data_IF_363040773737
#
_entry.id   IF_363040773737
#
_cell.length_a   1.000
_cell.length_b   1.000
_cell.length_c   1.000
_cell.angle_alpha   90.00
_cell.angle_beta   90.00
_cell.angle_gamma   90.00
#
_symmetry.space_group_name_H-M   'P 1'
#
loop_
_entity.id
_entity.type
_entity.pdbx_description
1 polymer ?
#
# COMPACT_ATOMS: atom_id res chain seq x y z
N UNK A 1 24.41 21.61 4.82
CA UNK A 1 24.93 20.62 5.88
C UNK A 1 25.41 19.20 5.16
N UNK A 2 26.45 18.18 5.44
CA UNK A 2 26.54 16.65 4.58
C UNK A 2 26.14 16.19 6.02
N UNK A 3 25.36 15.20 5.57
CA UNK A 3 24.87 13.64 6.58
C UNK A 3 26.02 12.99 6.41
N UNK A 4 25.95 12.75 8.00
CA UNK A 4 27.50 11.60 8.17
C UNK A 4 26.75 10.43 8.43
N UNK A 5 27.32 9.41 8.46
CA UNK A 5 27.28 7.75 8.98
C UNK A 5 26.53 7.92 9.97
N UNK A 6 27.02 8.73 11.10
CA UNK A 6 26.60 9.11 12.87
C UNK A 6 25.41 9.25 12.64
N UNK A 7 24.72 10.31 11.91
CA UNK A 7 23.48 10.48 11.87
C UNK A 7 22.31 10.09 11.44
N UNK A 8 22.99 8.82 10.18
CA UNK A 8 21.85 7.77 9.85
C UNK A 8 21.72 6.61 10.78
N UNK A 9 22.56 6.08 11.65
CA UNK A 9 22.43 5.19 12.43
C UNK A 9 21.99 5.33 13.84
N UNK A 10 21.60 6.78 13.54
CA UNK A 10 20.42 7.15 14.83
C UNK A 10 18.86 6.84 14.71
N UNK A 11 19.00 6.81 13.30
CA UNK A 11 17.44 7.06 12.56
C UNK A 11 16.91 4.86 13.02
N UNK A 12 17.81 4.09 13.57
CA UNK A 12 17.92 3.21 13.54
C UNK A 12 17.61 2.78 15.39
N UNK A 13 16.27 2.50 15.81
CA UNK A 13 16.19 2.13 17.09
C UNK A 13 16.17 0.11 17.46
N UNK A 14 16.18 -0.79 16.28
CA UNK A 14 16.82 -1.68 16.41
C UNK A 14 17.59 -2.70 15.47
N UNK A 15 18.64 -2.73 15.89
CA UNK A 15 19.86 -3.35 14.80
C UNK A 15 19.51 -5.04 14.16
N UNK A 16 18.99 -5.11 13.66
CA UNK A 16 18.47 -6.42 12.35
C UNK A 16 19.25 -6.60 11.14
N UNK A 17 19.19 -7.40 10.64
CA UNK A 17 19.68 -7.90 9.52
C UNK A 17 18.70 -7.69 8.11
N UNK A 18 19.43 -7.43 7.19
CA UNK A 18 18.57 -7.42 5.66
C UNK A 18 18.39 -8.93 5.21
N UNK A 19 17.35 -9.78 6.24
CA UNK A 19 16.99 -11.16 5.81
C UNK A 19 15.54 -11.41 5.50
N UNK A 20 15.09 -12.66 4.38
CA UNK A 20 13.93 -12.77 4.39
C UNK A 20 13.44 -12.95 5.20
N UNK A 21 13.77 -13.63 6.29
CA UNK A 21 13.11 -14.34 7.60
C UNK A 21 12.94 -12.82 8.80
N UNK A 22 13.91 -12.32 8.48
CA UNK A 22 13.57 -11.35 9.66
C UNK A 22 12.61 -10.24 8.97
N UNK A 23 12.37 -9.68 7.58
CA UNK A 23 11.49 -9.06 7.22
C UNK A 23 10.17 -9.98 7.22
N UNK A 24 9.94 -11.36 7.40
CA UNK A 24 8.97 -11.62 7.58
C UNK A 24 8.20 -11.89 9.13
N UNK A 25 9.15 -12.15 9.77
CA UNK A 25 9.11 -11.97 11.45
C UNK A 25 8.40 -10.64 11.50
N UNK A 26 9.32 -9.51 11.18
CA UNK A 26 8.57 -7.77 11.13
C UNK A 26 6.96 -8.02 10.66
N UNK A 27 6.52 -8.74 9.80
CA UNK A 27 5.44 -8.52 9.23
C UNK A 27 4.61 -8.98 10.10
N UNK A 28 4.85 -10.02 10.79
CA UNK A 28 4.09 -11.22 11.94
C UNK A 28 3.72 -10.56 13.21
N UNK A 29 5.12 -9.66 13.60
CA UNK A 29 4.91 -9.43 14.66
C UNK A 29 4.82 -8.06 15.33
N UNK A 30 4.33 -7.64 13.98
CA UNK A 30 3.79 -5.81 14.14
C UNK A 30 5.00 -5.33 14.55
N UNK A 31 5.82 -5.45 14.86
CA UNK A 31 6.68 -4.21 15.48
C UNK A 31 7.03 -3.07 14.50
N UNK A 32 6.44 -2.21 15.02
CA UNK A 32 6.43 -0.73 14.31
C UNK A 32 7.67 0.13 14.42
N UNK A 33 8.93 -0.33 14.89
CA UNK A 33 10.38 0.07 15.37
C UNK A 33 11.16 0.26 14.32
N UNK A 34 11.50 1.43 13.93
CA UNK A 34 12.74 1.76 12.87
C UNK A 34 13.36 0.33 12.96
N UNK A 35 14.08 -0.30 12.34
CA UNK A 35 14.86 -1.13 12.25
C UNK A 35 16.09 -0.77 11.34
N UNK A 36 17.57 -1.38 11.19
CA UNK A 36 18.02 -1.03 10.41
C UNK A 36 19.12 -2.27 10.59
N UNK A 37 20.66 -2.30 9.32
CA UNK A 37 21.35 -2.75 9.18
C UNK A 37 22.72 -2.19 8.86
N UNK A 38 23.84 -2.11 10.21
CA UNK A 38 24.83 -1.01 10.09
C UNK A 38 25.69 -1.98 9.26
N UNK A 39 26.32 -1.68 8.11
CA UNK A 39 27.80 -2.27 7.48
C UNK A 39 28.90 -1.42 7.25
N UNK A 40 29.63 -1.56 6.38
CA UNK A 40 31.05 -0.39 6.53
C UNK A 40 30.87 0.66 5.72
N UNK A 41 30.02 0.30 4.64
CA UNK A 41 30.03 1.64 3.78
C UNK A 41 28.65 1.84 3.50
N UNK A 42 27.50 1.30 3.73
CA UNK A 42 26.40 0.84 3.81
C UNK A 42 25.81 0.75 5.19
N UNK A 43 24.16 1.51 4.89
CA UNK A 43 23.41 1.61 6.37
C UNK A 43 21.81 1.14 5.45
N UNK A 44 20.84 -0.16 5.94
CA UNK A 44 19.55 -0.07 5.53
C UNK A 44 19.18 0.25 6.84
N UNK A 45 17.92 0.96 5.90
CA UNK A 45 16.57 0.73 7.18
C UNK A 45 15.64 1.16 6.73
N UNK A 46 15.18 0.10 7.52
CA UNK A 46 13.04 0.09 7.16
C UNK A 46 12.19 0.30 8.19
N UNK A 47 11.33 0.51 7.65
CA UNK A 47 9.95 0.90 8.67
C UNK A 47 8.80 0.75 8.54
N UNK A 48 8.11 -0.16 9.23
CA UNK A 48 6.40 -0.93 8.85
C UNK A 48 5.88 -0.03 9.79
N UNK A 49 4.64 0.35 9.08
CA UNK A 49 3.52 0.97 9.68
C UNK A 49 2.15 -0.03 9.53
N UNK A 50 1.30 0.58 10.18
CA UNK A 50 -0.61 0.22 9.79
C UNK A 50 -0.47 -0.14 8.06
N UNK A 51 -0.22 1.13 7.24
CA UNK A 51 -0.68 1.16 6.32
C UNK A 51 0.13 0.42 5.31
N UNK A 52 1.46 0.75 5.47
CA UNK A 52 2.29 -0.21 4.34
C UNK A 52 2.47 -1.32 4.96
N UNK A 53 1.79 -2.11 5.73
CA UNK A 53 1.85 -3.35 6.10
C UNK A 53 3.34 -4.17 5.57
N UNK A 54 2.88 -4.99 4.34
CA UNK A 54 3.75 -6.01 3.87
C UNK A 54 4.57 -5.32 2.61
N UNK A 55 4.22 -3.94 2.40
CA UNK A 55 4.62 -3.19 0.97
C UNK A 55 5.78 -1.94 1.29
N UNK A 56 6.41 -1.89 2.84
CA UNK A 56 7.37 -1.46 3.27
C UNK A 56 9.09 -1.36 2.35
N UNK A 57 9.61 0.36 2.17
CA UNK A 57 10.65 0.04 1.84
C UNK A 57 11.96 -0.29 2.24
N UNK A 58 12.67 -0.67 1.54
CA UNK A 58 14.26 -0.78 2.66
C UNK A 58 15.12 0.58 1.86
N UNK A 59 15.49 1.59 3.02
CA UNK A 59 16.21 2.38 2.67
C UNK A 59 17.76 2.12 2.39
N UNK A 60 18.93 2.00 1.40
CA UNK A 60 20.29 1.77 1.54
C UNK A 60 20.92 3.17 1.57
N UNK A 61 21.96 3.94 2.79
CA UNK A 61 22.18 4.79 2.84
C UNK A 61 23.62 4.35 2.28
N UNK A 62 24.46 5.07 1.60
CA UNK A 62 25.87 4.65 0.43
C UNK A 62 26.30 5.62 1.44
N UNK A 63 27.72 5.29 2.20
CA UNK A 63 29.04 6.63 2.26
C UNK A 63 30.39 5.99 1.21
N UNK A 64 31.41 7.24 1.24
CA UNK A 64 32.34 7.54 1.10
C UNK A 64 33.32 6.55 2.07
N UNK A 65 34.88 7.17 1.80
CA UNK A 65 35.58 6.57 2.83
C UNK A 65 35.57 7.65 4.21
N UNK A 66 35.40 9.01 3.83
CA UNK A 66 34.89 9.82 4.93
C UNK A 66 34.18 9.90 5.89
N UNK A 67 33.35 8.63 5.39
CA UNK A 67 31.59 8.44 5.95
C UNK A 67 30.58 9.93 5.67
N UNK A 68 30.94 10.24 4.70
CA UNK A 68 30.02 11.37 4.07
C UNK A 68 28.63 10.45 3.34
N UNK A 69 27.80 11.07 3.25
CA UNK A 69 27.05 10.06 2.58
C UNK A 69 26.61 10.85 1.07
N UNK A 70 26.72 9.39 0.15
CA UNK A 70 26.51 10.14 -1.23
C UNK A 70 25.61 9.47 -2.03
N UNK A 71 24.96 8.71 -1.62
CA UNK A 71 23.73 7.95 -2.51
C UNK A 71 22.77 7.59 -1.35
N UNK A 72 21.46 7.69 -1.21
CA UNK A 72 20.23 7.02 -0.69
C UNK A 72 19.50 5.95 -1.97
N UNK A 73 19.96 4.58 -1.93
CA UNK A 73 18.68 4.11 -2.78
C UNK A 73 17.26 3.26 -2.10
N UNK A 74 16.53 2.49 -2.58
CA UNK A 74 15.17 2.10 -2.12
C UNK A 74 15.06 0.66 -2.73
N UNK A 75 14.43 -0.33 -2.34
CA UNK A 75 13.60 -1.21 -2.59
C UNK A 75 12.57 -2.05 -1.52
N UNK A 76 11.66 -2.41 -2.92
CA UNK A 76 10.88 -3.24 -1.52
C UNK A 76 11.37 -4.69 -0.77
N UNK A 77 11.05 -4.32 0.00
CA UNK A 77 11.34 -5.64 0.98
C UNK A 77 10.80 -7.01 0.03
N UNK A 78 11.84 -8.03 0.91
CA UNK A 78 11.52 -9.42 0.26
C UNK A 78 10.39 -10.06 0.26
N UNK A 79 9.34 -10.06 1.70
CA UNK A 79 7.85 -10.11 1.71
C UNK A 79 7.23 -10.07 0.95
N UNK A 80 7.51 -8.51 0.85
CA UNK A 80 6.03 -7.65 0.03
C UNK A 80 6.49 -8.42 -1.59
N UNK A 81 7.46 -8.36 -2.36
CA UNK A 81 7.92 -9.10 -3.48
C UNK A 81 7.36 -10.43 -3.80
N UNK A 82 7.52 -11.15 -2.43
CA UNK A 82 6.76 -12.47 -2.40
C UNK A 82 5.37 -12.71 -2.07
N UNK A 83 5.02 -11.74 -1.05
CA UNK A 83 3.28 -12.00 -1.25
C UNK A 83 2.29 -11.27 -2.95
N UNK A 84 3.16 -10.53 -3.21
CA UNK A 84 3.10 -10.09 -4.79
C UNK A 84 2.80 -11.21 -5.50
N UNK A 85 3.73 -12.19 -5.75
CA UNK A 85 4.09 -13.24 -6.35
C UNK A 85 3.18 -14.49 -5.97
N UNK A 86 2.60 -14.51 -4.60
CA UNK A 86 1.84 -15.68 -4.20
C UNK A 86 0.69 -15.25 -4.43
N UNK A 87 0.40 -14.49 -4.30
CA UNK A 87 -1.15 -13.82 -4.97
C UNK A 87 -1.87 -13.83 -6.42
N UNK A 88 -0.53 -13.47 -6.64
CA UNK A 88 -0.88 -13.50 -8.46
C UNK A 88 -1.10 -15.08 -8.89
N UNK A 89 0.12 -15.92 -8.05
CA UNK A 89 0.38 -17.37 -8.33
C UNK A 89 -1.57 -17.75 -8.12
N UNK A 90 -1.97 -17.72 -6.81
CA UNK A 90 -3.51 -18.08 -6.45
C UNK A 90 -4.21 -17.80 -7.49
N UNK A 91 -4.07 -16.22 -8.08
CA UNK A 91 -5.42 -16.16 -9.03
C UNK A 91 -5.12 -16.60 -10.08
N UNK A 92 -3.90 -17.18 -10.97
CA UNK A 92 -3.53 -18.05 -11.98
C UNK A 92 -3.95 -19.23 -11.38
N UNK A 93 -4.28 -19.60 -10.25
CA UNK A 93 -4.20 -21.27 -9.84
C UNK A 93 -6.12 -20.87 -10.31
N UNK A 94 -6.77 -20.36 -10.24
CA UNK A 94 -8.10 -20.23 -10.97
C UNK A 94 -8.42 -20.56 -11.98
N UNK A 95 -7.32 -20.57 -13.11
CA UNK A 95 -7.68 -20.48 -14.41
C UNK A 95 -7.58 -21.74 -14.54
N UNK A 96 -6.92 -22.77 -14.16
CA UNK A 96 -6.67 -24.26 -14.31
C UNK A 96 -7.51 -25.09 -14.04
N UNK A 97 -7.52 -25.88 -14.86
CA UNK A 97 -9.40 -26.61 -14.43
C UNK A 97 -8.52 -28.22 -13.37
N UNK A 98 -8.95 -28.99 -12.97
CA UNK A 98 -8.85 -30.33 -12.08
C UNK A 98 -7.52 -31.22 -13.34
N UNK A 99 -8.01 -31.34 -14.46
CA UNK A 99 -7.15 -31.83 -15.76
C UNK A 99 -6.74 -31.01 -16.32
N UNK A 100 -5.71 -30.80 -17.20
CA UNK A 100 -4.94 -30.06 -18.43
C UNK A 100 -5.77 -30.16 -19.40
N UNK A 101 -6.21 -31.54 -19.28
CA UNK A 101 -6.72 -32.04 -20.96
C UNK A 101 -7.70 -31.37 -21.42
N UNK A 102 -8.28 -30.47 -20.05
CA UNK A 102 -10.30 -30.13 -20.34
C UNK A 102 -9.82 -28.30 -20.43
N UNK A 103 -8.40 -27.82 -20.64
CA UNK A 103 -8.39 -25.81 -21.04
C UNK A 103 -9.22 -26.27 -21.88
N UNK A 104 -9.92 -25.62 -22.33
CA UNK A 104 -10.42 -24.89 -23.12
C UNK A 104 -10.23 -23.26 -23.25
N UNK A 105 -9.07 -23.01 -23.57
CA UNK A 105 -8.99 -21.11 -23.71
C UNK A 105 -9.75 -20.25 -24.28
N UNK A 106 -10.63 -20.97 -25.62
CA UNK A 106 -11.67 -20.00 -26.09
C UNK A 106 -12.96 -19.94 -25.77
N UNK A 107 -13.21 -20.96 -24.76
CA UNK A 107 -14.77 -20.68 -24.09
C UNK A 107 -14.65 -19.89 -22.60
N UNK A 108 -12.89 -19.93 -22.17
CA UNK A 108 -12.89 -19.47 -20.87
C UNK A 108 -12.36 -18.26 -21.04
N UNK A 109 -12.13 -17.09 -22.40
CA UNK A 109 -11.44 -16.34 -22.32
C UNK A 109 -11.72 -14.91 -21.55
N UNK A 110 -12.90 -14.62 -21.29
CA UNK A 110 -13.74 -13.77 -20.34
C UNK A 110 -13.38 -14.25 -18.97
N UNK A 111 -13.00 -15.20 -18.24
CA UNK A 111 -12.86 -15.52 -17.62
C UNK A 111 -11.27 -15.02 -17.12
N UNK A 112 -10.83 -15.63 -17.96
CA UNK A 112 -9.20 -15.55 -17.96
C UNK A 112 -8.90 -14.11 -18.01
N UNK A 113 -9.13 -13.13 -19.18
CA UNK A 113 -9.29 -11.65 -19.07
C UNK A 113 -9.59 -11.29 -17.78
N UNK A 114 -10.56 -11.42 -17.20
CA UNK A 114 -10.91 -11.23 -15.62
C UNK A 114 -9.93 -11.06 -15.06
N UNK A 115 -9.58 -12.64 -14.80
CA UNK A 115 -8.40 -12.70 -13.43
C UNK A 115 -6.88 -11.94 -13.84
N UNK A 116 -6.74 -11.77 -15.22
CA UNK A 116 -5.59 -10.90 -16.11
C UNK A 116 -5.55 -9.40 -15.70
N UNK A 117 -7.04 -9.03 -15.70
CA UNK A 117 -7.28 -7.57 -14.65
C UNK A 117 -7.25 -7.55 -13.42
N UNK A 118 -7.35 -8.50 -12.75
CA UNK A 118 -7.89 -8.68 -11.09
C UNK A 118 -6.21 -8.85 -10.98
N UNK A 119 -5.34 -9.70 -11.15
CA UNK A 119 -3.76 -9.91 -11.08
C UNK A 119 -3.26 -7.89 -11.12
N UNK A 120 -3.59 -7.65 -12.62
CA UNK A 120 -3.05 -6.38 -12.98
C UNK A 120 -2.83 -5.14 -11.79
N UNK A 121 -4.34 -5.28 -11.13
CA UNK A 121 -5.25 -4.33 -10.64
C UNK A 121 -4.11 -4.64 -9.15
N UNK A 122 -4.06 -5.83 -8.61
CA UNK A 122 -3.18 -6.04 -7.67
C UNK A 122 -2.14 -5.46 -6.90
N UNK A 123 -1.03 -5.89 -8.36
CA UNK A 123 0.29 -5.08 -8.37
C UNK A 123 0.60 -3.93 -8.62
N UNK A 124 -0.51 -3.29 -9.70
CA UNK A 124 -0.67 -1.65 -9.27
C UNK A 124 -1.05 -1.26 -8.02
N UNK A 125 -1.85 -1.65 -7.07
CA UNK A 125 -2.02 -1.29 -5.71
C UNK A 125 -0.58 -1.25 -5.01
N UNK A 126 -0.26 -2.54 -5.06
CA UNK A 126 1.09 -2.70 -4.31
C UNK A 126 2.31 -1.97 -4.18
N UNK A 127 2.52 -1.53 -5.62
CA UNK A 127 3.42 -1.17 -6.29
C UNK A 127 3.00 0.84 -5.76
N UNK A 128 1.70 0.99 -6.06
CA UNK A 128 1.04 2.15 -5.54
C UNK A 128 1.44 2.28 -3.95
N UNK A 129 0.87 1.45 -3.02
CA UNK A 129 1.44 1.84 -1.41
C UNK A 129 2.83 1.59 -1.77
N UNK A 130 3.54 0.73 -2.36
CA UNK A 130 5.16 1.54 -2.33
C UNK A 130 5.91 2.62 -2.46
N UNK A 131 5.35 3.38 -3.80
CA UNK A 131 5.93 4.15 -3.89
C UNK A 131 5.41 5.14 -3.30
N UNK A 132 4.16 5.17 -2.45
CA UNK A 132 3.59 6.63 -1.74
C UNK A 132 4.08 6.30 -0.27
N UNK A 133 4.62 4.85 0.27
CA UNK A 133 5.17 4.70 1.73
C UNK A 133 6.54 5.29 1.37
N UNK A 134 7.28 4.94 0.03
CA UNK A 134 9.10 5.59 -0.10
C UNK A 134 8.76 7.20 -0.14
N UNK A 135 7.76 7.49 -0.83
CA UNK A 135 7.54 9.01 -0.68
C UNK A 135 8.01 9.46 0.83
N UNK A 136 7.06 9.19 1.26
CA UNK A 136 6.48 9.64 2.91
C UNK A 136 7.50 9.37 3.74
N UNK A 137 8.11 8.05 3.67
CA UNK A 137 9.18 7.40 4.78
C UNK A 137 10.70 8.50 4.50
N UNK A 138 10.76 8.84 3.08
CA UNK A 138 12.08 9.34 2.79
C UNK A 138 11.93 10.72 3.21
N UNK A 139 11.11 11.44 2.93
CA UNK A 139 10.90 12.78 3.61
C UNK A 139 10.59 13.60 5.06
N UNK A 140 10.14 11.80 5.49
CA UNK A 140 10.56 12.04 7.22
C UNK A 140 12.04 11.79 7.41
N UNK A 141 12.91 11.00 6.72
CA UNK A 141 13.66 10.66 7.18
C UNK A 141 15.23 11.61 6.53
N UNK A 142 14.61 12.40 5.70
CA UNK A 142 15.58 13.58 5.37
C UNK A 142 15.66 14.72 6.42
N UNK A 143 13.95 14.82 6.73
CA UNK A 143 13.55 16.09 7.79
C UNK A 143 14.16 15.78 9.29
N UNK A 144 14.40 14.49 9.49
CA UNK A 144 14.95 13.76 10.68
C UNK A 144 16.56 14.00 10.69
N UNK A 145 17.42 14.17 9.53
CA UNK A 145 18.19 14.31 9.24
C UNK A 145 18.56 15.81 8.79
N UNK A 146 17.20 16.65 9.23
CA UNK A 146 17.97 18.21 9.22
C UNK A 146 18.25 18.43 7.80
N UNK A 147 17.91 18.11 6.84
CA UNK A 147 17.98 18.51 5.08
C UNK A 147 16.45 19.58 4.76
N UNK A 148 16.64 20.33 4.11
CA UNK A 148 15.76 21.35 3.88
C UNK A 148 15.01 20.81 3.17
N UNK A 149 13.16 20.31 4.32
CA UNK A 149 12.41 20.00 3.27
C UNK A 149 11.24 20.77 3.15
N UNK A 150 10.72 21.29 1.72
CA UNK A 150 9.62 22.08 1.89
C UNK A 150 8.40 21.61 2.57
N UNK A 151 8.43 22.92 3.48
CA UNK A 151 7.00 22.99 4.40
C UNK A 151 6.13 21.60 3.07
N UNK A 152 4.93 21.10 3.58
CA UNK A 152 3.82 20.30 3.60
C UNK A 152 2.65 21.59 3.60
N UNK A 153 2.29 22.04 2.42
CA UNK A 153 0.83 22.65 2.84
C UNK A 153 -0.44 21.16 3.19
N UNK A 154 -1.22 21.16 3.80
CA UNK A 154 -2.25 20.32 4.54
C UNK A 154 -2.81 19.57 3.18
N UNK A 155 -3.20 18.29 3.10
CA UNK A 155 -3.18 17.19 2.28
C UNK A 155 -4.59 17.59 1.78
N UNK A 156 -4.62 18.28 0.70
CA UNK A 156 -6.17 18.16 -0.15
C UNK A 156 -6.60 17.15 -0.25
N UNK A 157 -8.06 17.61 0.06
CA UNK A 157 -9.13 16.19 0.20
C UNK A 157 -9.16 15.42 -1.57
N UNK A 158 -8.89 16.31 -2.31
CA UNK A 158 -8.60 15.58 -3.77
C UNK A 158 -7.53 15.75 -4.00
N UNK A 159 -6.77 15.10 -3.12
CA UNK A 159 -4.95 14.64 -3.34
C UNK A 159 -4.94 13.37 -4.46
N UNK A 160 -4.01 13.29 -5.20
CA UNK A 160 -3.87 12.15 -6.25
C UNK A 160 -4.26 10.69 -5.01
N UNK A 161 -3.20 10.54 -3.84
CA UNK A 161 -3.93 9.52 -3.07
C UNK A 161 -5.10 9.41 -2.67
N UNK A 162 -6.14 10.22 -2.42
CA UNK A 162 -7.25 10.04 -2.09
C UNK A 162 -8.17 9.93 -3.42
N UNK A 163 -8.15 10.11 -4.83
CA UNK A 163 -8.61 9.30 -6.06
C UNK A 163 -8.20 7.87 -6.12
N UNK A 164 -6.42 7.76 -6.12
CA UNK A 164 -5.95 6.77 -6.68
C UNK A 164 -6.68 5.38 -5.56
N UNK A 165 -7.10 5.57 -4.04
CA UNK A 165 -7.73 4.71 -3.23
C UNK A 165 -9.04 4.77 -3.47
N UNK A 166 -9.72 5.98 -3.80
CA UNK A 166 -11.05 5.67 -4.76
C UNK A 166 -11.08 4.90 -6.03
N UNK A 167 -10.30 5.00 -6.80
CA UNK A 167 -10.25 3.95 -8.06
C UNK A 167 -9.81 2.78 -7.93
N UNK A 168 -9.15 2.10 -6.86
CA UNK A 168 -9.21 0.90 -6.40
C UNK A 168 -9.98 0.47 -5.29
N UNK A 169 -10.17 1.30 -4.44
CA UNK A 169 -11.46 0.83 -3.38
C UNK A 169 -13.42 0.81 -4.07
N UNK A 170 -13.52 0.83 -5.50
CA UNK A 170 -14.77 1.76 -5.73
C UNK A 170 -14.76 0.52 -6.90
N UNK A 171 -13.88 -0.03 -8.04
CA UNK A 171 -14.27 -1.62 -8.21
C UNK A 171 -13.83 -2.54 -7.03
N UNK A 172 -13.02 -2.57 -6.43
CA UNK A 172 -12.80 -3.61 -5.77
C UNK A 172 -14.04 -4.21 -4.80
N UNK A 173 -15.02 -2.71 -4.10
CA UNK A 173 -15.57 -2.76 -3.37
C UNK A 173 -17.26 -3.72 -4.55
N UNK A 174 -17.34 -2.75 -5.68
CA UNK A 174 -18.34 -3.39 -6.43
C UNK A 174 -17.98 -4.84 -6.33
N UNK A 175 -16.75 -5.64 -7.05
CA UNK A 175 -16.56 -6.84 -7.55
C UNK A 175 -16.61 -7.57 -6.02
N UNK A 176 -16.56 -7.54 -4.63
CA UNK A 176 -16.89 -8.66 -3.37
C UNK A 176 -18.38 -8.25 -3.43
N UNK A 177 -18.93 -7.36 -3.67
CA UNK A 177 -20.37 -7.08 -3.49
C UNK A 177 -20.98 -8.06 -4.94
N UNK A 178 -20.40 -7.77 -6.06
CA UNK A 178 -20.98 -8.91 -7.09
C UNK A 178 -20.45 -10.70 -7.09
N UNK A 179 -19.49 -10.47 -6.23
CA UNK A 179 -18.98 -12.14 -5.95
C UNK A 179 -19.98 -12.64 -4.47
N UNK A 180 -20.15 -12.32 -4.06
CA UNK A 180 -21.41 -12.54 -2.59
C UNK A 180 -22.97 -12.17 -3.02
N UNK A 181 -23.13 -11.61 -3.85
CA UNK A 181 -24.20 -11.93 -4.83
C UNK A 181 -24.68 -13.25 -5.60
N UNK A 182 -23.37 -13.31 -6.46
CA UNK A 182 -23.45 -14.45 -7.13
C UNK A 182 -23.03 -15.68 -6.35
N UNK A 183 -22.51 -15.81 -5.08
CA UNK A 183 -22.95 -16.81 -4.40
C UNK A 183 -23.85 -17.12 -3.51
N UNK A 184 -24.59 -15.94 -3.60
CA UNK A 184 -26.02 -16.21 -3.19
C UNK A 184 -27.26 -17.02 -3.74
N UNK A 185 -26.36 -16.61 -5.30
CA UNK A 185 -27.10 -17.66 -6.52
C UNK A 185 -27.79 -18.78 -6.24
N UNK A 186 -25.54 -19.55 -5.98
CA UNK A 186 -25.29 -20.35 -6.33
C UNK A 186 -24.98 -21.43 -5.25
N UNK A 187 -25.22 -21.15 -4.31
CA UNK A 187 -24.88 -21.56 -2.63
C UNK A 187 -26.17 -21.30 -2.25
N UNK A 188 -27.51 -20.39 -2.33
CA UNK A 188 -28.44 -20.34 -1.62
C UNK A 188 -27.82 -19.58 0.29
N UNK A 189 -28.71 -20.14 0.98
CA UNK A 189 -28.60 -19.80 2.48
C UNK A 189 -27.79 -20.30 2.90
N UNK A 190 -26.75 -21.11 3.04
CA UNK A 190 -25.44 -21.23 3.08
C UNK A 190 -24.61 -20.85 3.27
N UNK A 191 -24.51 -19.68 2.07
CA UNK A 191 -23.53 -18.92 1.63
C UNK A 191 -24.12 -17.34 2.31
N UNK A 192 -25.29 -17.28 3.09
CA UNK A 192 -25.69 -16.02 3.51
C UNK A 192 -25.05 -15.06 5.01
N UNK A 193 -24.08 -16.09 5.85
CA UNK A 193 -23.78 -15.28 6.39
C UNK A 193 -22.37 -14.27 5.71
N UNK A 194 -21.53 -15.12 5.35
CA UNK A 194 -19.99 -14.46 4.10
C UNK A 194 -21.10 -12.95 2.93
N UNK A 195 -22.25 -13.39 2.80
CA UNK A 195 -22.58 -12.14 1.84
C UNK A 195 -22.64 -11.31 2.76
N UNK A 196 -23.18 -10.92 3.85
CA UNK A 196 -24.12 -10.07 4.97
C UNK A 196 -22.51 -9.36 5.30
N UNK A 197 -21.85 -10.56 5.53
CA UNK A 197 -20.56 -9.69 6.18
C UNK A 197 -19.27 -9.19 5.19
N UNK A 198 -19.81 -9.49 4.11
CA UNK A 198 -18.86 -8.91 2.38
C UNK A 198 -19.26 -7.62 2.09
N UNK A 199 -21.01 -7.96 2.05
CA UNK A 199 -21.48 -6.62 1.45
C UNK A 199 -21.67 -5.71 2.30
N UNK A 200 -21.77 -6.03 4.04
CA UNK A 200 -22.18 -5.16 5.00
C UNK A 200 -20.52 -4.36 4.92
N UNK A 201 -19.21 -5.09 4.62
CA UNK A 201 -17.90 -3.88 4.53
C UNK A 201 -17.89 -3.34 3.92
N UNK A 202 -18.22 -3.93 2.70
CA UNK A 202 -17.59 -3.47 1.62
C UNK A 202 -19.14 -1.59 1.08
N UNK A 203 -19.69 -2.15 2.01
CA UNK A 203 -21.05 -0.42 2.21
C UNK A 203 -20.75 -0.10 2.81
N UNK A 204 -20.05 -0.12 3.87
CA UNK A 204 -20.26 0.73 5.32
C UNK A 204 -18.95 1.66 4.61
N UNK A 205 -17.52 1.35 4.07
CA UNK A 205 -16.50 1.71 3.05
C UNK A 205 -17.40 3.09 2.16
N UNK A 206 -18.37 2.25 1.24
CA UNK A 206 -18.92 3.19 0.30
C UNK A 206 -19.46 4.48 0.56
N UNK A 207 -20.32 3.98 1.46
CA UNK A 207 -21.22 4.86 2.75
C UNK A 207 -20.02 6.13 2.94
N UNK A 208 -19.42 5.94 3.87
CA UNK A 208 -18.41 6.50 4.84
C UNK A 208 -17.76 7.63 3.71
N UNK A 209 -17.05 6.98 2.48
CA UNK A 209 -16.20 7.51 1.78
C UNK A 209 -17.19 8.93 0.55
N UNK A 210 -18.38 8.24 0.27
CA UNK A 210 -19.45 9.34 -0.41
C UNK A 210 -20.02 10.21 0.48
N UNK A 211 -20.02 10.18 2.01
CA UNK A 211 -20.55 10.63 3.21
C UNK A 211 -19.20 11.67 3.41
N UNK A 212 -18.11 11.53 3.37
CA UNK A 212 -16.64 12.54 3.33
C UNK A 212 -17.00 13.26 2.18
N UNK A 213 -16.83 13.20 1.21
CA UNK A 213 -16.70 13.74 -0.36
C UNK A 213 -18.58 15.07 -0.10
N UNK A 214 -19.03 14.68 0.28
CA UNK A 214 -20.42 15.18 0.40
C UNK A 214 -20.15 16.36 1.59
N UNK A 215 -20.06 16.02 2.63
CA UNK A 215 -19.68 16.95 3.94
C UNK A 215 -18.64 18.39 3.32
N UNK A 216 -17.54 17.62 2.43
CA UNK A 216 -16.38 18.67 2.37
C UNK A 216 -16.51 20.05 1.03
N UNK A 217 -17.87 19.49 0.17
CA UNK A 217 -18.43 20.42 -0.45
C UNK A 217 -19.35 21.36 -0.37
N UNK A 218 -20.06 21.21 1.34
CA UNK A 218 -20.77 21.92 1.90
C UNK A 218 -19.64 22.86 2.65
N UNK A 219 -18.64 22.94 3.02
CA UNK A 219 -17.62 23.62 3.83
C UNK A 219 -17.03 24.58 2.81
N UNK A 220 -16.57 23.89 1.49
CA UNK A 220 -16.29 24.93 0.55
C UNK A 220 -17.15 25.85 -0.34
N UNK A 221 -17.90 26.02 0.11
CA UNK A 221 -19.38 26.86 -0.40
C UNK A 221 -20.12 28.07 0.28
N UNK A 222 -19.52 27.96 1.48
CA UNK A 222 -20.05 29.09 2.54
C UNK A 222 -19.17 30.27 2.86
N UNK A 223 -18.25 30.66 2.22
CA UNK A 223 -17.31 31.71 2.30
C UNK A 223 -17.79 32.67 1.08
N UNK A 224 -18.93 32.82 1.45
CA UNK A 224 -19.69 34.19 0.19
C UNK A 224 -20.35 35.03 0.73
N UNK A 225 -20.53 35.82 0.76
CA UNK A 225 -21.01 36.81 0.98
C UNK A 225 -22.36 37.35 2.92
N UNK A 226 -21.17 38.51 3.23
CA UNK A 226 -21.64 39.39 4.51
C UNK A 226 -20.67 40.25 5.03
N UNK A 227 -20.70 41.32 3.80
CA UNK A 227 -19.95 42.67 4.70
C UNK A 227 -21.24 43.55 4.82
N UNK A 228 -21.02 44.02 6.17
CA UNK A 228 -21.26 45.13 6.66
C UNK A 228 -20.83 46.21 6.74
N UNK A 229 -20.53 46.94 6.35
CA UNK A 229 -20.40 48.47 6.78
C UNK A 229 -21.19 49.65 7.32
N UNK A 230 -21.37 50.43 7.35
CA UNK A 230 -20.39 50.99 8.92
C UNK A 230 -20.60 51.09 10.56
#
# INVERSE_FOLDING_TARGET
MEVTKKDVEKLIELRKENTFLNHLWNVLSRDFRPKGEIGRKEIKVWRQNMWNATFYPIFTFEFNANNHLINISDKLNPVGKTFIGIFSLGFLYLIFPESFSDFDFIGNWPFITFIAVSITLVVLVALMIYKFEKKNQLEQILELLDVEVKEKKPEKEWSVKNILIRLFLYPFSIFVISICVWSLFEHGIKSIFMTLFGIGICGLYLYSDVKMILKSKKTTGNNGYGSSPP
#
